data_IF_274875802426
#
_entry.id   IF_274875802426
#
_cell.length_a   1.000
_cell.length_b   1.000
_cell.length_c   1.000
_cell.angle_alpha   90.00
_cell.angle_beta   90.00
_cell.angle_gamma   90.00
#
_symmetry.space_group_name_H-M   'P 1'
#
loop_
_entity.id
_entity.type
_entity.pdbx_description
1 polymer ?
#
# COMPACT_ATOMS: atom_id res chain seq x y z
N UNK A 1 -9.82 -17.22 -31.57
CA UNK A 1 -9.63 -16.77 -30.37
C UNK A 1 -10.07 -16.04 -29.89
N UNK A 2 -11.02 -16.20 -28.87
CA UNK A 2 -12.13 -15.82 -27.94
C UNK A 2 -11.83 -14.54 -27.22
N UNK A 3 -12.11 -13.67 -27.36
CA UNK A 3 -11.55 -12.47 -26.37
C UNK A 3 -12.51 -12.62 -25.27
N UNK A 4 -12.02 -12.54 -24.18
CA UNK A 4 -12.94 -12.72 -22.84
C UNK A 4 -13.07 -11.31 -22.41
N UNK A 5 -14.08 -10.84 -22.70
CA UNK A 5 -14.53 -9.67 -21.76
C UNK A 5 -14.71 -9.67 -20.08
N UNK A 6 -13.39 -8.77 -19.65
CA UNK A 6 -13.46 -8.80 -18.65
C UNK A 6 -14.86 -7.21 -18.50
N UNK A 7 -16.03 -7.47 -17.74
CA UNK A 7 -16.97 -6.44 -17.75
C UNK A 7 -16.31 -5.89 -16.39
N UNK A 8 -15.65 -4.72 -16.14
CA UNK A 8 -15.21 -4.09 -15.13
C UNK A 8 -16.88 -3.11 -14.49
N UNK A 9 -16.98 -3.64 -13.61
CA UNK A 9 -17.81 -3.05 -12.21
C UNK A 9 -16.45 -2.03 -11.64
N UNK A 10 -16.93 -0.59 -11.59
CA UNK A 10 -16.57 0.77 -10.80
C UNK A 10 -17.37 0.62 -10.05
N UNK A 11 -16.28 0.30 -8.29
CA UNK A 11 -16.45 0.29 -6.91
C UNK A 11 -17.05 1.95 -6.70
N UNK A 12 -18.46 2.10 -6.57
CA UNK A 12 -18.62 2.99 -5.64
C UNK A 12 -18.34 3.18 -4.54
N UNK A 13 -16.95 4.39 -3.74
CA UNK A 13 -16.56 4.91 -2.92
C UNK A 13 -17.67 5.82 -2.38
N UNK A 14 -18.69 5.37 -1.07
CA UNK A 14 -18.61 6.81 -0.60
C UNK A 14 -18.59 7.20 0.51
N UNK A 15 -18.09 8.34 0.65
CA UNK A 15 -17.15 9.46 1.76
C UNK A 15 -16.97 9.55 2.88
N UNK A 16 -16.03 9.16 3.63
CA UNK A 16 -16.44 9.20 5.32
C UNK A 16 -16.18 10.67 5.74
N UNK A 17 -16.98 11.52 6.32
CA UNK A 17 -16.81 12.66 6.98
C UNK A 17 -16.42 12.73 7.73
N UNK A 18 -15.41 13.75 7.65
CA UNK A 18 -13.73 14.61 8.60
C UNK A 18 -14.50 15.63 9.59
N UNK A 19 -14.37 15.05 10.47
CA UNK A 19 -15.28 16.12 12.10
C UNK A 19 -13.70 16.93 12.22
N UNK A 20 -13.35 18.06 11.88
CA UNK A 20 -12.54 18.76 12.45
C UNK A 20 -12.56 18.76 14.04
N UNK A 21 -11.42 18.94 14.75
CA UNK A 21 -11.26 19.83 16.33
C UNK A 21 -10.24 20.48 15.84
N UNK A 22 -10.11 21.52 16.80
CA UNK A 22 -8.65 22.48 16.84
C UNK A 22 -7.84 21.87 17.75
N UNK A 23 -6.24 21.91 17.37
CA UNK A 23 -5.53 21.48 18.28
C UNK A 23 -5.28 22.83 19.21
N UNK A 24 -4.94 23.13 20.58
CA UNK A 24 -4.01 23.77 20.94
C UNK A 24 -2.77 24.09 20.98
N UNK A 25 -2.03 25.16 20.95
CA UNK A 25 -1.21 25.44 21.57
C UNK A 25 -0.40 25.75 22.52
N UNK A 26 -0.13 24.70 23.61
CA UNK A 26 1.13 25.21 24.49
C UNK A 26 2.88 25.40 24.32
N UNK A 27 2.77 26.82 24.27
CA UNK A 27 4.75 26.97 24.72
C UNK A 27 4.94 26.51 25.70
N UNK A 28 6.26 26.32 25.79
CA UNK A 28 7.55 27.09 26.75
C UNK A 28 8.81 27.27 26.89
N UNK A 29 9.76 27.75 27.76
CA UNK A 29 10.87 28.79 27.38
C UNK A 29 11.78 28.24 27.45
N UNK A 30 12.74 28.87 26.87
CA UNK A 30 14.07 28.96 26.41
C UNK A 30 14.79 29.25 27.98
N UNK A 31 15.78 27.82 28.16
CA UNK A 31 16.84 27.72 29.28
C UNK A 31 18.07 28.04 28.25
N UNK A 32 19.14 29.20 29.20
CA UNK A 32 20.65 29.85 28.30
C UNK A 32 21.38 28.69 29.25
N UNK A 33 22.31 28.22 28.20
CA UNK A 33 23.42 27.09 28.73
C UNK A 33 24.69 28.01 28.62
N UNK A 34 25.66 27.94 29.60
CA UNK A 34 26.59 28.42 29.54
C UNK A 34 27.60 27.89 28.12
N UNK A 35 28.39 28.87 28.01
CA UNK A 35 29.45 28.42 27.22
C UNK A 35 30.38 27.16 27.27
N UNK A 36 30.83 26.42 26.78
CA UNK A 36 31.76 25.22 26.83
C UNK A 36 32.55 25.70 25.98
N UNK A 37 34.36 25.28 26.61
CA UNK A 37 35.28 24.94 25.82
C UNK A 37 35.65 24.31 24.55
N UNK A 38 36.27 24.95 23.65
CA UNK A 38 36.83 24.73 22.29
C UNK A 38 37.12 23.39 22.14
N UNK A 39 36.92 22.35 21.84
CA UNK A 39 37.57 20.91 21.99
C UNK A 39 37.96 20.90 20.37
N UNK A 40 39.23 20.77 19.67
CA UNK A 40 39.75 20.62 18.46
C UNK A 40 39.20 19.30 18.23
N UNK A 41 38.16 18.89 17.83
CA UNK A 41 37.64 17.47 16.90
C UNK A 41 38.62 17.24 16.30
N UNK A 42 38.86 16.02 15.77
CA UNK A 42 39.98 15.74 14.43
C UNK A 42 38.87 15.62 13.21
N UNK A 43 39.73 15.65 12.38
CA UNK A 43 39.04 16.46 10.93
C UNK A 43 38.05 15.15 10.60
N UNK A 44 36.55 15.76 10.47
CA UNK A 44 35.65 15.13 9.94
C UNK A 44 35.76 14.65 8.73
N UNK A 45 36.57 13.14 8.17
CA UNK A 45 36.62 12.43 7.06
C UNK A 45 34.65 13.30 6.48
N UNK A 46 34.89 13.63 5.63
CA UNK A 46 34.23 14.62 4.51
C UNK A 46 33.48 13.48 4.07
N UNK A 47 32.05 13.07 4.17
CA UNK A 47 30.82 12.14 3.81
C UNK A 47 30.92 11.88 2.13
N UNK A 48 31.99 10.45 2.06
CA UNK A 48 31.34 10.36 0.18
C UNK A 48 30.21 10.99 0.06
N UNK A 49 30.16 11.28 -1.53
CA UNK A 49 28.80 11.87 -2.02
C UNK A 49 28.81 10.69 -2.04
N UNK A 50 26.90 10.39 -1.83
CA UNK A 50 26.20 9.13 -2.53
C UNK A 50 25.46 9.29 -3.50
N UNK A 51 24.70 8.58 -4.15
CA UNK A 51 24.29 8.94 -6.04
C UNK A 51 23.18 7.59 -5.89
N UNK A 52 22.16 7.90 -6.68
CA UNK A 52 21.71 7.02 -7.37
C UNK A 52 21.82 6.83 -8.93
N UNK A 53 21.66 5.35 -9.75
CA UNK A 53 21.78 5.22 -10.79
C UNK A 53 20.61 5.70 -11.66
N UNK A 54 20.88 6.01 -12.96
CA UNK A 54 19.75 6.60 -13.95
C UNK A 54 17.99 6.39 -13.74
N UNK A 55 18.22 5.24 -13.87
CA UNK A 55 16.89 4.85 -13.68
C UNK A 55 15.64 4.05 -12.27
N UNK A 56 16.93 5.10 -10.98
CA UNK A 56 16.01 5.26 -9.88
C UNK A 56 16.23 6.86 -9.47
N UNK A 57 15.45 7.62 -9.02
CA UNK A 57 15.13 8.71 -8.14
C UNK A 57 15.92 8.80 -6.89
N UNK A 58 16.64 9.45 -6.76
CA UNK A 58 17.30 10.38 -5.23
C UNK A 58 16.20 10.61 -4.18
N UNK A 59 15.86 10.47 -3.31
CA UNK A 59 15.14 10.56 -2.47
C UNK A 59 15.46 10.77 -0.50
N UNK A 60 16.04 12.19 -0.24
CA UNK A 60 15.56 13.67 -1.09
C UNK A 60 16.90 13.54 -2.08
N UNK A 61 16.36 14.69 -2.96
CA UNK A 61 17.13 14.50 -4.08
C UNK A 61 18.63 14.92 -3.83
N UNK A 62 18.98 16.14 -3.13
CA UNK A 62 20.67 16.35 -2.71
C UNK A 62 21.44 15.70 -2.01
N UNK A 63 20.78 14.66 -0.86
CA UNK A 63 21.51 13.85 0.01
C UNK A 63 20.56 12.65 -0.01
N UNK A 64 20.54 11.61 -0.71
CA UNK A 64 19.61 10.66 -0.60
C UNK A 64 19.70 10.07 0.32
N UNK A 65 18.40 9.59 0.79
CA UNK A 65 18.55 8.21 1.98
C UNK A 65 18.43 7.20 1.43
N UNK A 66 17.59 7.02 0.44
CA UNK A 66 17.66 6.15 -0.48
C UNK A 66 17.26 6.65 -2.09
N UNK A 67 17.47 5.58 -2.82
CA UNK A 67 17.14 5.51 -3.98
C UNK A 67 15.82 4.40 -3.82
N UNK A 68 14.64 5.23 -5.48
CA UNK A 68 13.45 4.59 -5.41
C UNK A 68 13.30 4.41 -7.06
N UNK A 69 13.02 3.30 -7.94
CA UNK A 69 12.54 3.08 -8.93
C UNK A 69 11.78 4.36 -9.36
N UNK A 70 12.36 5.04 -10.59
CA UNK A 70 12.12 6.09 -11.55
C UNK A 70 11.01 6.28 -11.93
N UNK A 71 10.84 4.87 -12.06
CA UNK A 71 9.34 4.58 -13.23
C UNK A 71 8.42 3.22 -12.46
N UNK A 72 7.40 2.64 -12.57
CA UNK A 72 7.04 1.38 -12.51
C UNK A 72 7.42 0.15 -12.87
N UNK A 73 8.05 -0.62 -12.38
CA UNK A 73 8.75 -2.01 -12.91
C UNK A 73 7.87 -2.50 -13.52
N UNK A 74 9.08 -3.09 -14.62
CA UNK A 74 8.62 -3.94 -15.68
C UNK A 74 9.79 -5.70 -15.63
N UNK A 75 9.35 -6.10 -16.31
CA UNK A 75 10.28 -7.54 -15.85
C UNK A 75 10.88 -7.60 -17.12
N UNK A 76 12.39 -8.47 -16.46
CA UNK A 76 13.46 -9.01 -17.26
C UNK A 76 12.96 -10.12 -18.03
N UNK A 77 13.60 -9.99 -19.30
CA UNK A 77 13.06 -11.28 -20.27
C UNK A 77 13.67 -12.43 -19.85
N UNK A 78 14.46 -12.91 -19.14
CA UNK A 78 13.97 -14.21 -17.85
C UNK A 78 13.56 -13.92 -16.99
N UNK A 79 12.23 -13.46 -16.57
CA UNK A 79 11.70 -12.87 -15.75
C UNK A 79 12.16 -13.47 -14.25
N UNK A 80 13.60 -13.07 -14.01
CA UNK A 80 13.96 -13.05 -12.72
C UNK A 80 14.24 -12.02 -11.91
N UNK A 81 14.15 -10.67 -12.74
CA UNK A 81 14.48 -9.37 -12.26
C UNK A 81 13.32 -8.46 -12.63
N UNK A 82 13.47 -7.50 -11.98
CA UNK A 82 12.61 -5.98 -12.58
C UNK A 82 13.90 -4.75 -12.93
N UNK A 83 13.33 -4.13 -13.92
CA UNK A 83 13.91 -3.22 -14.39
C UNK A 83 12.82 -1.54 -14.48
N UNK A 84 13.09 -0.95 -14.27
CA UNK A 84 12.80 0.41 -13.99
C UNK A 84 13.06 1.18 -15.53
N UNK A 85 12.08 1.44 -16.07
CA UNK A 85 12.39 2.18 -17.64
C UNK A 85 11.14 2.52 -18.07
N UNK A 86 11.71 3.87 -18.73
CA UNK A 86 10.73 4.61 -19.25
C UNK A 86 10.46 3.72 -21.06
N UNK A 87 8.58 3.83 -20.96
CA UNK A 87 8.03 3.58 -22.30
C UNK A 87 8.02 2.10 -22.55
N UNK A 88 7.80 1.36 -21.45
CA UNK A 88 7.21 -0.12 -20.99
C UNK A 88 5.97 -0.25 -20.70
N UNK A 89 5.64 -1.48 -20.82
CA UNK A 89 4.20 -1.56 -20.03
C UNK A 89 4.98 -1.94 -18.60
N UNK A 90 4.02 -1.45 -17.80
CA UNK A 90 4.73 -2.09 -15.98
C UNK A 90 3.79 -3.53 -16.09
N UNK A 91 4.74 -4.18 -15.15
CA UNK A 91 4.57 -5.47 -14.88
C UNK A 91 3.53 -5.89 -13.77
N UNK A 92 2.24 -5.99 -14.05
CA UNK A 92 0.97 -6.42 -13.02
C UNK A 92 0.76 -8.02 -12.72
N UNK A 93 -0.30 -7.96 -11.72
CA UNK A 93 -0.69 -9.27 -11.70
C UNK A 93 0.72 -10.12 -11.26
N UNK A 94 0.68 -10.05 -10.15
CA UNK A 94 2.05 -10.80 -9.47
C UNK A 94 1.74 -10.21 -7.73
N UNK A 95 1.93 -11.15 -7.04
CA UNK A 95 2.12 -11.76 -5.85
C UNK A 95 2.67 -10.57 -4.73
N UNK A 96 2.31 -9.99 -3.83
CA UNK A 96 3.04 -9.36 -2.82
C UNK A 96 4.94 -10.18 -2.73
N UNK A 97 4.16 -11.52 -2.24
CA UNK A 97 5.74 -12.85 -1.97
C UNK A 97 6.83 -12.64 -3.61
N UNK A 98 5.91 -12.70 -4.86
CA UNK A 98 6.54 -12.19 -5.72
C UNK A 98 7.25 -11.40 -6.51
N UNK A 99 6.85 -9.99 -6.14
CA UNK A 99 6.71 -8.54 -6.25
C UNK A 99 8.62 -8.21 -5.30
N UNK A 100 8.24 -8.96 -3.94
CA UNK A 100 9.70 -8.60 -2.66
C UNK A 100 10.94 -9.51 -3.26
N UNK A 101 10.70 -10.75 -4.13
CA UNK A 101 11.70 -11.82 -4.42
C UNK A 101 12.56 -11.11 -5.57
N UNK A 102 11.05 -10.77 -6.82
CA UNK A 102 11.69 -10.09 -7.84
C UNK A 102 12.79 -9.20 -7.55
N UNK A 103 11.71 -7.97 -6.80
CA UNK A 103 13.08 -6.72 -6.02
C UNK A 103 14.41 -6.99 -5.78
N UNK A 104 14.36 -8.21 -4.49
CA UNK A 104 15.19 -8.68 -4.14
C UNK A 104 16.76 -9.20 -4.98
N UNK A 105 16.02 -9.36 -6.16
CA UNK A 105 16.75 -10.40 -7.06
C UNK A 105 17.18 -9.18 -8.10
N UNK A 106 16.85 -7.77 -7.94
CA UNK A 106 16.83 -6.79 -8.94
C UNK A 106 18.09 -6.27 -8.84
N UNK A 107 19.49 -6.02 -9.88
CA UNK A 107 20.82 -5.40 -9.03
C UNK A 107 20.64 -4.04 -8.92
N UNK A 108 21.32 -3.02 -8.61
CA UNK A 108 21.44 -2.06 -8.68
C UNK A 108 22.68 -1.81 -9.31
N UNK A 109 22.97 -1.00 -10.53
CA UNK A 109 23.97 -1.02 -11.50
C UNK A 109 24.07 0.35 -11.73
N UNK A 110 25.61 0.69 -11.66
CA UNK A 110 26.07 1.99 -12.24
C UNK A 110 27.51 1.71 -12.72
N UNK A 111 27.86 2.16 -14.04
CA UNK A 111 28.57 2.17 -15.30
C UNK A 111 29.11 0.52 -15.52
N UNK A 112 27.77 -0.07 -15.59
CA UNK A 112 27.96 -1.62 -15.63
C UNK A 112 28.52 -2.59 -14.94
N UNK A 113 28.28 -2.33 -13.76
CA UNK A 113 29.13 -2.70 -12.64
C UNK A 113 27.85 -2.80 -11.60
N UNK A 114 27.47 -3.89 -10.90
CA UNK A 114 26.42 -4.31 -9.71
C UNK A 114 27.24 -3.69 -8.70
N UNK A 115 26.50 -3.19 -7.80
CA UNK A 115 27.38 -1.99 -6.77
C UNK A 115 26.08 -2.43 -5.48
N UNK A 116 24.57 -3.07 -5.85
CA UNK A 116 23.92 -3.20 -4.54
C UNK A 116 23.02 -3.60 -5.51
N UNK A 117 21.74 -4.64 -4.39
CA UNK A 117 20.12 -4.75 -4.90
C UNK A 117 19.07 -4.15 -4.07
N UNK A 118 17.86 -3.85 -4.90
CA UNK A 118 16.89 -3.53 -4.77
C UNK A 118 16.09 -4.19 -3.60
N UNK A 119 15.06 -3.85 -3.12
CA UNK A 119 14.03 -4.41 -2.30
C UNK A 119 12.75 -3.81 -2.55
N UNK A 120 12.06 -4.05 -2.33
CA UNK A 120 10.37 -3.72 -2.09
C UNK A 120 10.45 -2.10 -1.50
N UNK A 121 9.85 -1.32 -2.20
CA UNK A 121 9.71 0.08 -1.66
C UNK A 121 9.03 0.10 0.15
N UNK A 122 9.55 0.12 1.16
CA UNK A 122 8.74 0.50 2.29
C UNK A 122 7.57 1.19 1.84
N UNK A 123 6.46 1.38 2.60
CA UNK A 123 5.01 2.00 3.13
C UNK A 123 5.92 3.29 3.21
N UNK A 124 6.54 3.88 3.70
CA UNK A 124 7.56 4.88 4.38
C UNK A 124 7.84 5.52 2.96
N UNK A 125 9.00 4.86 2.61
CA UNK A 125 9.74 5.31 1.52
C UNK A 125 9.05 5.63 0.21
N UNK A 126 8.00 5.10 -0.06
CA UNK A 126 7.11 5.43 -1.03
C UNK A 126 6.36 5.91 -0.70
N UNK A 127 5.84 6.49 0.30
CA UNK A 127 5.20 8.26 0.79
C UNK A 127 5.76 9.14 0.67
N UNK A 128 6.76 9.12 1.09
CA UNK A 128 8.09 10.19 0.69
C UNK A 128 8.65 10.40 -0.47
N UNK A 129 8.14 9.40 -0.73
CA UNK A 129 8.95 9.37 -2.86
C UNK A 129 7.60 10.39 -3.46
N UNK A 130 6.58 9.80 -3.27
CA UNK A 130 5.10 10.13 -3.49
C UNK A 130 4.98 11.64 -2.95
N UNK A 131 4.81 12.01 -1.84
CA UNK A 131 4.83 13.29 -1.55
C UNK A 131 5.58 14.53 -1.57
N UNK A 132 6.64 13.95 -1.65
CA UNK A 132 7.70 15.14 -1.89
C UNK A 132 8.15 15.18 -0.76
N UNK A 133 8.27 14.93 0.19
CA UNK A 133 8.70 15.57 2.11
C UNK A 133 9.33 13.95 2.46
N UNK A 134 10.29 13.84 2.81
CA UNK A 134 10.41 13.15 3.99
C UNK A 134 10.57 13.18 5.12
N UNK A 135 9.13 12.38 5.95
CA UNK A 135 8.27 11.84 6.85
C UNK A 135 7.18 12.68 6.61
N UNK A 136 6.87 13.55 7.74
CA UNK A 136 5.63 14.22 8.27
C UNK A 136 5.93 15.33 7.28
N UNK A 137 4.25 14.87 6.68
CA UNK A 137 4.05 16.07 5.37
C UNK A 137 3.37 15.61 4.28
N UNK A 138 4.20 16.67 3.26
CA UNK A 138 3.84 16.20 1.81
C UNK A 138 2.60 16.99 1.24
N UNK A 139 2.53 16.71 0.13
CA UNK A 139 1.17 17.14 -0.71
C UNK A 139 0.14 16.15 -0.53
N UNK A 140 -1.27 15.98 -0.83
CA UNK A 140 -1.93 15.20 -1.08
C UNK A 140 -1.59 14.20 -2.12
N UNK A 141 -1.77 14.76 -3.46
CA UNK A 141 -0.75 14.09 -4.60
C UNK A 141 0.87 14.57 -5.07
N UNK A 142 1.47 13.60 -6.06
CA UNK A 142 2.82 13.77 -6.47
C UNK A 142 2.67 15.21 -6.62
N UNK A 143 2.06 15.85 -7.25
CA UNK A 143 2.27 17.35 -8.17
C UNK A 143 1.84 18.22 -7.59
N UNK A 144 1.18 18.51 -6.21
CA UNK A 144 0.13 19.08 -5.21
C UNK A 144 -0.96 18.49 -4.56
N UNK A 145 -2.06 19.62 -4.58
CA UNK A 145 -3.28 19.28 -3.26
C UNK A 145 -4.23 18.89 -4.17
N UNK A 146 -4.13 19.18 -5.70
CA UNK A 146 -5.00 18.97 -6.43
C UNK A 146 -5.17 17.90 -7.71
N UNK A 147 -6.69 17.14 -7.52
CA UNK A 147 -6.85 15.86 -8.60
C UNK A 147 -6.07 15.76 -9.50
N UNK A 148 -4.96 15.13 -9.65
CA UNK A 148 -4.27 15.28 -11.57
C UNK A 148 -4.85 14.62 -12.32
N UNK A 149 -6.27 14.95 -12.83
CA UNK A 149 -7.15 14.43 -13.67
C UNK A 149 -6.54 15.47 -14.98
N UNK A 150 -6.19 13.97 -15.78
CA UNK A 150 -5.62 14.29 -17.24
C UNK A 150 -3.77 14.46 -17.49
N UNK A 151 -3.42 14.84 -16.36
CA UNK A 151 -1.80 14.79 -15.94
C UNK A 151 -1.39 12.94 -15.95
N UNK A 152 -1.87 11.97 -15.12
CA UNK A 152 -1.43 11.23 -14.71
C UNK A 152 -2.52 10.49 -15.32
N UNK A 153 -2.55 8.61 -15.85
CA UNK A 153 -3.34 7.68 -15.86
C UNK A 153 -4.40 7.48 -15.18
N UNK A 154 -5.30 7.97 -14.75
CA UNK A 154 -6.24 7.90 -13.47
C UNK A 154 -7.79 8.39 -14.38
N UNK A 155 -9.21 8.03 -13.58
CA UNK A 155 -10.10 8.33 -14.30
C UNK A 155 -10.37 9.80 -13.65
N UNK A 156 -11.75 10.37 -14.22
CA UNK A 156 -11.67 12.12 -13.81
C UNK A 156 -12.05 11.32 -12.93
N UNK A 157 -12.31 12.65 -11.76
CA UNK A 157 -12.67 12.91 -10.44
C UNK A 157 -14.46 12.39 -9.94
N UNK A 158 -15.02 12.04 -10.89
CA UNK A 158 -16.52 11.51 -10.93
C UNK A 158 -15.73 9.33 -11.03
N UNK A 159 -14.97 9.39 -11.21
CA UNK A 159 -14.61 7.63 -11.39
C UNK A 159 -14.70 7.27 -12.89
N UNK A 160 -14.99 8.52 -13.91
CA UNK A 160 -14.57 7.70 -14.97
C UNK A 160 -13.94 7.85 -15.66
N UNK A 161 -13.85 6.35 -16.67
CA UNK A 161 -12.66 5.58 -16.81
C UNK A 161 -11.89 6.75 -18.14
N UNK A 162 -10.62 7.23 -18.02
CA UNK A 162 -10.12 8.22 -19.19
C UNK A 162 -9.27 6.72 -20.20
N UNK A 163 -8.26 5.94 -19.75
CA UNK A 163 -7.92 4.73 -20.36
C UNK A 163 -8.66 3.62 -20.15
N UNK A 164 -8.38 2.77 -21.11
CA UNK A 164 -8.71 1.88 -20.77
C UNK A 164 -8.26 0.43 -20.59
N UNK A 165 -7.01 0.78 -20.79
CA UNK A 165 -5.31 -0.24 -20.38
C UNK A 165 -4.48 0.71 -19.52
N UNK A 166 -3.61 -0.29 -19.01
CA UNK A 166 -2.27 0.23 -18.75
C UNK A 166 -1.90 0.73 -19.67
N UNK A 167 -1.10 1.91 -19.41
CA UNK A 167 0.06 3.37 -20.38
C UNK A 167 1.66 2.63 -20.67
N UNK A 168 2.34 2.95 -21.35
CA UNK A 168 3.55 2.89 -20.94
C UNK A 168 4.45 3.68 -19.85
N UNK A 169 5.22 3.33 -18.80
CA UNK A 169 5.60 4.16 -18.34
C UNK A 169 6.28 5.69 -18.16
N UNK A 170 6.21 6.85 -18.03
CA UNK A 170 6.44 7.76 -18.36
C UNK A 170 5.99 8.30 -19.22
N UNK A 171 5.12 7.74 -19.98
CA UNK A 171 4.53 8.53 -21.06
C UNK A 171 3.39 9.52 -20.53
N UNK A 172 3.19 10.34 -19.52
CA UNK A 172 2.78 11.10 -18.87
C UNK A 172 3.61 12.24 -18.75
N UNK A 173 4.67 13.14 -19.19
CA UNK A 173 5.80 13.21 -18.57
C UNK A 173 5.41 14.58 -17.38
N UNK A 174 4.04 14.83 -17.26
CA UNK A 174 4.15 15.87 -16.31
C UNK A 174 3.24 14.96 -15.00
N UNK A 175 3.26 13.71 -15.09
CA UNK A 175 2.98 12.93 -13.64
C UNK A 175 4.30 12.64 -13.09
N UNK A 176 4.55 13.34 -12.48
CA UNK A 176 5.78 12.93 -12.00
C UNK A 176 6.09 14.09 -10.48
N UNK A 177 6.73 13.13 -9.54
CA UNK A 177 6.43 13.62 -8.39
C UNK A 177 7.47 14.61 -7.92
N UNK A 178 7.34 15.59 -7.03
CA UNK A 178 8.82 16.59 -6.93
C UNK A 178 10.18 16.02 -6.94
N UNK A 179 10.19 14.15 -6.84
CA UNK A 179 11.79 13.86 -6.72
C UNK A 179 12.18 13.07 -7.77
N UNK A 180 10.97 13.09 -9.04
CA UNK A 180 11.37 12.68 -10.51
C UNK A 180 10.63 11.56 -10.22
N UNK A 181 9.94 11.26 -9.83
CA UNK A 181 9.24 9.87 -9.47
C UNK A 181 8.22 9.87 -10.37
N UNK A 182 8.07 8.96 -11.98
CA UNK A 182 7.17 8.82 -12.72
C UNK A 182 5.81 7.67 -11.91
N UNK A 183 4.97 7.91 -12.71
CA UNK A 183 3.39 7.14 -12.11
C UNK A 183 3.03 6.44 -11.11
N UNK A 184 3.56 7.30 -9.79
CA UNK A 184 3.03 7.16 -8.58
C UNK A 184 1.46 7.10 -8.05
N UNK A 185 0.94 7.80 -8.94
CA UNK A 185 -0.17 8.07 -8.73
C UNK A 185 -1.17 7.32 -9.99
N UNK A 186 -1.97 6.57 -10.50
CA UNK A 186 -2.41 6.04 -11.71
C UNK A 186 -2.36 5.34 -12.21
N UNK A 187 -1.91 4.98 -13.75
CA UNK A 187 -1.66 2.97 -14.14
C UNK A 187 -1.72 1.98 -13.89
N UNK A 188 -1.17 1.63 -12.59
CA UNK A 188 -0.97 0.46 -11.88
C UNK A 188 -1.30 0.72 -10.03
N UNK A 189 -1.70 -0.15 -9.48
CA UNK A 189 -1.16 0.24 -8.19
C UNK A 189 0.01 -0.59 -7.99
N UNK A 190 0.68 -0.26 -6.56
CA UNK A 190 2.05 -0.57 -6.38
C UNK A 190 1.89 -2.05 -5.08
N UNK A 191 2.46 -2.37 -5.27
CA UNK A 191 2.64 -3.25 -3.78
C UNK A 191 3.84 -2.47 -3.45
N UNK A 192 3.74 -2.30 -1.72
CA UNK A 192 4.87 -1.72 -0.56
C UNK A 192 4.68 -2.44 0.76
N UNK A 193 5.78 -2.78 1.13
CA UNK A 193 6.07 -3.47 2.30
C UNK A 193 5.88 -2.49 3.52
N UNK A 194 4.74 -2.43 4.39
CA UNK A 194 4.22 -2.11 5.63
C UNK A 194 5.66 -2.07 6.56
N UNK A 195 6.17 -3.07 6.62
CA UNK A 195 7.29 -3.49 7.77
C UNK A 195 6.41 -4.41 8.88
N UNK A 196 5.09 -4.75 8.84
CA UNK A 196 4.15 -5.51 9.59
C UNK A 196 3.86 -6.60 8.98
N UNK A 197 3.94 -7.35 10.01
CA UNK A 197 3.47 -8.70 10.16
C UNK A 197 1.91 -9.19 10.89
N UNK A 198 1.18 -10.02 10.02
CA UNK A 198 -0.13 -10.35 11.32
C UNK A 198 0.48 -11.17 12.77
N UNK A 199 -0.38 -10.72 13.43
CA UNK A 199 -0.44 -11.02 14.82
C UNK A 199 -1.83 -11.59 15.47
N UNK A 200 -2.81 -12.35 15.62
CA UNK A 200 -3.96 -12.75 15.80
C UNK A 200 -3.71 -12.30 17.31
N UNK A 201 -3.18 -12.66 18.19
CA UNK A 201 -3.11 -12.63 19.08
C UNK A 201 -2.88 -11.38 19.75
N UNK A 202 -1.96 -10.30 19.45
CA UNK A 202 -2.20 -8.88 19.22
C UNK A 202 -3.44 -7.91 18.86
N UNK A 203 -3.84 -8.77 18.07
CA UNK A 203 -5.50 -8.26 17.58
C UNK A 203 -6.36 -8.26 18.26
N UNK A 204 -6.63 -9.15 18.77
CA UNK A 204 -7.43 -9.89 20.02
C UNK A 204 -7.25 -9.17 21.35
N UNK A 205 -6.15 -8.64 21.67
CA UNK A 205 -6.04 -7.60 22.73
C UNK A 205 -6.32 -6.41 22.52
N UNK A 206 -5.82 -6.06 21.47
CA UNK A 206 -5.88 -4.41 21.07
C UNK A 206 -7.51 -4.36 20.96
N UNK A 207 -8.44 -5.08 20.34
CA UNK A 207 -9.81 -4.64 20.35
C UNK A 207 -10.03 -4.85 21.68
N UNK A 208 -9.98 -5.85 22.28
CA UNK A 208 -10.28 -6.40 23.98
C UNK A 208 -9.90 -4.59 24.63
N UNK A 209 -8.98 -4.00 24.36
CA UNK A 209 -8.66 -2.30 24.93
C UNK A 209 -9.39 -1.80 24.69
N UNK A 210 -9.63 -1.67 23.49
CA UNK A 210 -11.22 -1.20 22.85
C UNK A 210 -12.18 -1.23 23.40
N UNK A 211 -12.95 -2.45 23.96
CA UNK A 211 -13.93 -2.82 24.44
C UNK A 211 -14.63 -3.90 23.99
N UNK A 212 -14.20 -4.40 22.59
CA UNK A 212 -14.61 -5.23 22.07
C UNK A 212 -14.00 -6.82 22.56
N UNK A 213 -14.94 -7.69 22.74
CA UNK A 213 -15.10 -8.82 23.45
C UNK A 213 -14.67 -10.30 22.16
N UNK A 214 -13.70 -10.10 21.94
CA UNK A 214 -13.65 -11.12 20.87
C UNK A 214 -13.18 -12.48 21.14
N UNK A 215 -13.00 -13.76 20.80
CA UNK A 215 -12.50 -15.08 20.69
C UNK A 215 -12.81 -15.81 19.33
N UNK A 216 -11.59 -16.90 19.52
CA UNK A 216 -11.86 -17.32 18.16
C UNK A 216 -11.59 -18.73 18.51
N UNK A 217 -11.99 -19.81 18.34
CA UNK A 217 -11.76 -21.26 18.01
C UNK A 217 -10.59 -22.36 17.64
N UNK A 218 -10.77 -23.08 17.59
CA UNK A 218 -9.44 -24.05 17.23
C UNK A 218 -10.07 -23.86 15.67
N UNK A 219 -11.33 -23.78 15.15
CA UNK A 219 -11.95 -23.87 13.67
C UNK A 219 -12.30 -22.22 12.91
N UNK A 220 -11.26 -21.38 13.84
CA UNK A 220 -11.69 -20.28 13.38
C UNK A 220 -12.81 -19.67 13.41
N UNK A 221 -13.19 -19.83 14.13
CA UNK A 221 -14.98 -18.91 14.14
C UNK A 221 -14.91 -17.96 15.44
N UNK A 222 -15.11 -17.12 14.78
CA UNK A 222 -15.14 -16.07 15.43
C UNK A 222 -16.35 -15.58 16.50
N UNK A 223 -16.47 -15.30 17.76
CA UNK A 223 -17.42 -15.12 18.75
C UNK A 223 -17.00 -13.46 19.41
N UNK A 224 -18.04 -12.51 19.19
CA UNK A 224 -18.72 -11.48 20.24
C UNK A 224 -18.81 -11.63 21.48
N UNK A 225 -17.99 -12.05 22.63
CA UNK A 225 -19.13 -12.22 24.13
C UNK A 225 -20.08 -10.73 24.88
N UNK A 226 -19.47 -9.60 23.76
CA UNK A 226 -20.43 -8.66 24.44
C UNK A 226 -21.30 -8.26 23.17
N UNK A 227 -21.39 -8.49 22.35
CA UNK A 227 -22.34 -8.43 20.88
C UNK A 227 -22.25 -6.99 20.64
N UNK A 228 -21.14 -7.27 20.20
CA UNK A 228 -20.37 -5.27 19.71
C UNK A 228 -19.40 -5.36 18.23
N UNK A 229 -19.64 -5.12 17.63
CA UNK A 229 -18.48 -5.39 16.49
C UNK A 229 -18.34 -3.37 15.90
N UNK A 230 -19.05 -2.38 17.16
CA UNK A 230 -18.71 -1.21 16.29
C UNK A 230 -17.14 -1.17 16.44
N UNK A 231 -16.48 -0.14 15.19
CA UNK A 231 -15.40 -0.03 15.22
C UNK A 231 -14.32 -0.82 14.13
N UNK A 232 -15.01 -2.27 13.95
CA UNK A 232 -14.77 -2.96 12.94
C UNK A 232 -14.97 -2.77 11.75
N UNK A 233 -13.74 -3.00 10.71
CA UNK A 233 -14.29 -3.23 9.47
C UNK A 233 -13.65 -4.57 8.69
N UNK A 234 -14.88 -4.94 7.95
CA UNK A 234 -14.33 -6.07 6.81
C UNK A 234 -13.81 -5.41 5.08
N UNK A 235 -12.76 -5.93 5.16
CA UNK A 235 -11.70 -6.12 3.98
C UNK A 235 -11.56 -7.03 3.06
N UNK A 236 -12.37 -7.40 2.25
CA UNK A 236 -11.74 -8.47 1.33
C UNK A 236 -12.37 -8.19 0.00
N UNK A 237 -10.74 -8.63 -0.56
CA UNK A 237 -11.13 -7.93 -2.27
C UNK A 237 -12.42 -8.37 -2.85
N UNK A 238 -13.19 -8.17 -3.93
CA UNK A 238 -14.27 -8.25 -4.51
C UNK A 238 -15.51 -8.91 -4.20
N UNK A 239 -15.98 -8.34 -2.67
CA UNK A 239 -16.80 -8.41 -1.83
C UNK A 239 -17.53 -6.88 -1.62
N UNK A 240 -18.76 -6.82 -1.49
CA UNK A 240 -19.32 -5.40 -0.51
C UNK A 240 -20.18 -6.45 0.75
N UNK A 241 -20.28 -5.98 2.03
CA UNK A 241 -20.59 -6.29 3.01
C UNK A 241 -20.44 -5.56 4.23
N UNK A 242 -21.00 -6.10 5.29
CA UNK A 242 -20.67 -5.80 6.55
C UNK A 242 -20.83 -6.78 7.47
N UNK A 243 -19.85 -6.75 8.71
CA UNK A 243 -19.96 -7.18 9.87
C UNK A 243 -21.15 -7.40 10.53
N UNK A 244 -21.40 -8.56 11.07
CA UNK A 244 -22.70 -8.46 11.79
C UNK A 244 -22.40 -9.66 12.73
N UNK A 245 -24.08 -10.35 13.61
CA UNK A 245 -23.77 -11.09 14.55
C UNK A 245 -24.58 -12.22 14.92
N UNK A 246 -24.62 -13.15 14.81
CA UNK A 246 -25.94 -14.28 14.94
C UNK A 246 -25.73 -15.11 16.04
N UNK A 247 -26.79 -15.77 15.51
CA UNK A 247 -27.36 -16.69 17.18
C UNK A 247 -25.86 -17.25 18.01
N UNK A 248 -25.42 -17.21 19.32
CA UNK A 248 -24.89 -17.36 19.90
C UNK A 248 -23.57 -16.34 20.12
N UNK A 249 -23.61 -15.13 19.45
CA UNK A 249 -22.26 -14.00 19.50
C UNK A 249 -21.83 -14.52 18.24
N UNK A 250 -21.52 -15.67 17.21
CA UNK A 250 -20.60 -15.32 16.10
C UNK A 250 -20.93 -14.33 14.91
N UNK A 251 -19.32 -14.41 14.83
CA UNK A 251 -19.32 -13.14 13.43
C UNK A 251 -19.26 -13.43 12.36
N UNK A 252 -20.38 -12.92 11.36
CA UNK A 252 -20.67 -13.34 10.11
C UNK A 252 -19.80 -11.79 8.79
N UNK A 253 -20.30 -12.33 8.05
CA UNK A 253 -20.32 -11.16 6.95
C UNK A 253 -21.88 -10.72 6.81
N UNK A 254 -22.76 -9.92 6.78
CA UNK A 254 -23.76 -9.77 6.45
C UNK A 254 -23.95 -8.85 4.70
N UNK A 255 -24.99 -9.15 4.08
CA UNK A 255 -25.67 -8.35 3.33
C UNK A 255 -24.30 -8.18 2.16
N UNK A 256 -23.93 -9.77 1.86
CA UNK A 256 -22.84 -10.26 0.88
C UNK A 256 -22.98 -10.23 -0.71
N UNK A 257 -22.55 -9.02 -1.20
CA UNK A 257 -22.27 -8.86 -2.81
C UNK A 257 -21.04 -9.80 -3.64
N UNK A 258 -20.85 -10.31 -4.06
CA UNK A 258 -19.75 -11.00 -4.65
C UNK A 258 -19.52 -10.59 -6.08
N UNK A 259 -18.40 -9.41 -6.03
CA UNK A 259 -18.25 -8.90 -7.08
C UNK A 259 -16.98 -9.61 -8.06
N UNK A 260 -16.84 -10.50 -7.57
CA UNK A 260 -15.69 -11.27 -7.80
C UNK A 260 -16.06 -12.40 -8.45
N UNK A 261 -15.73 -13.11 -10.16
CA UNK A 261 -16.20 -14.53 -10.25
C UNK A 261 -15.18 -15.88 -10.22
N UNK A 262 -16.08 -16.73 -9.72
CA UNK A 262 -15.18 -18.17 -9.57
C UNK A 262 -14.07 -17.99 -10.50
N UNK A 263 -12.99 -19.12 -10.70
CA UNK A 263 -12.52 -19.45 -9.45
C UNK A 263 -12.07 -18.41 -8.27
N UNK A 264 -12.48 -17.66 -7.79
CA UNK A 264 -11.85 -16.73 -6.20
C UNK A 264 -12.25 -17.11 -5.46
N UNK A 265 -10.84 -16.61 -4.41
CA UNK A 265 -10.92 -17.10 -2.81
C UNK A 265 -10.95 -15.67 -2.56
N UNK A 266 -11.76 -15.79 -1.41
CA UNK A 266 -12.59 -14.36 -0.94
C UNK A 266 -11.91 -14.33 0.61
N UNK A 267 -10.41 -13.90 0.55
CA UNK A 267 -9.71 -13.97 1.74
C UNK A 267 -9.74 -12.36 1.73
N UNK A 268 -9.21 -11.79 2.86
CA UNK A 268 -9.21 -11.01 3.36
C UNK A 268 -8.80 -10.32 5.34
N UNK A 269 -9.46 -9.50 5.34
CA UNK A 269 -9.26 -9.07 6.71
C UNK A 269 -9.92 -8.32 7.71
N UNK A 270 -10.66 -8.29 9.07
CA UNK A 270 -10.73 -8.14 9.70
C UNK A 270 -9.91 -6.48 10.75
N UNK A 271 -10.30 -5.47 9.97
CA UNK A 271 -9.65 -4.39 10.63
C UNK A 271 -10.27 -3.63 11.60
N UNK A 272 -9.31 -2.52 12.48
CA UNK A 272 -9.89 -1.79 13.52
C UNK A 272 -10.18 -0.16 12.59
N UNK A 273 -11.38 0.55 12.76
CA UNK A 273 -11.60 1.69 11.85
C UNK A 273 -10.89 2.65 12.61
N UNK A 274 -10.64 2.55 14.00
CA UNK A 274 -10.24 3.88 14.96
C UNK A 274 -8.79 3.97 14.56
N UNK A 275 -8.22 2.71 13.94
CA UNK A 275 -6.34 3.07 12.70
C UNK A 275 -6.46 3.65 11.68
N UNK A 276 -6.11 4.45 11.31
CA UNK A 276 -6.00 5.37 10.18
C UNK A 276 -5.50 4.26 9.12
N UNK A 277 -5.73 4.47 7.73
CA UNK A 277 -5.35 3.52 7.15
C UNK A 277 -3.64 3.16 6.64
N UNK A 278 -2.93 4.50 7.03
CA UNK A 278 -1.02 4.58 7.34
C UNK A 278 -1.05 3.80 8.45
N UNK A 279 -1.30 3.57 9.76
CA UNK A 279 -0.76 2.70 11.34
C UNK A 279 -1.65 1.77 11.27
N UNK A 280 -2.47 1.12 10.51
CA UNK A 280 -3.34 -0.20 10.22
C UNK A 280 -1.95 -1.37 10.40
N UNK A 281 -1.80 -1.93 11.64
CA UNK A 281 -0.66 -2.89 12.14
C UNK A 281 -1.66 -4.09 12.43
N UNK A 282 -2.77 -4.01 12.65
CA UNK A 282 -3.32 -4.44 13.56
C UNK A 282 -4.23 -5.28 12.36
N UNK A 283 -4.63 -6.63 12.03
CA UNK A 283 -5.56 -7.51 11.36
C UNK A 283 -6.05 -8.50 11.84
N UNK A 284 -6.60 -9.07 11.49
CA UNK A 284 -7.55 -10.39 11.48
C UNK A 284 -7.59 -10.98 10.10
N UNK A 285 -6.34 -12.05 9.90
CA UNK A 285 -6.66 -12.55 8.27
C UNK A 285 -8.01 -13.75 8.57
N UNK A 286 -8.77 -13.82 7.28
CA UNK A 286 -10.13 -13.86 7.48
C UNK A 286 -10.11 -15.11 5.95
N UNK A 287 -11.08 -15.65 5.99
CA UNK A 287 -11.40 -16.50 4.90
C UNK A 287 -12.93 -16.17 4.99
N UNK A 288 -14.08 -15.95 3.83
CA UNK A 288 -15.12 -15.97 3.71
C UNK A 288 -15.73 -17.52 2.84
N UNK A 289 -16.56 -18.29 3.64
CA UNK A 289 -17.23 -18.79 2.70
C UNK A 289 -18.27 -18.89 1.93
N UNK A 290 -17.98 -19.30 0.73
CA UNK A 290 -18.44 -18.80 -0.49
C UNK A 290 -19.89 -19.66 -0.87
N UNK A 291 -20.53 -19.14 -0.47
CA UNK A 291 -22.58 -19.98 -1.12
C UNK A 291 -22.10 -20.92 -2.34
N UNK A 292 -22.76 -21.59 -2.77
CA UNK A 292 -23.17 -22.74 -3.80
C UNK A 292 -23.12 -21.56 -5.11
N UNK A 293 -22.02 -22.00 -6.15
CA UNK A 293 -22.42 -20.99 -7.52
C UNK A 293 -23.41 -20.03 -8.02
N UNK A 294 -24.52 -20.28 -7.15
CA UNK A 294 -25.67 -19.63 -8.36
C UNK A 294 -26.06 -17.95 -7.94
N UNK A 295 -25.31 -17.41 -6.90
CA UNK A 295 -25.85 -16.59 -5.71
C UNK A 295 -25.22 -15.22 -5.99
N UNK A 296 -25.28 -14.41 -6.52
CA UNK A 296 -24.32 -13.21 -6.50
C UNK A 296 -24.42 -12.55 -5.32
N UNK A 297 -25.38 -12.16 -4.63
CA UNK A 297 -25.84 -12.13 -3.44
C UNK A 297 -26.63 -12.59 -1.98
N UNK A 298 -25.91 -12.55 -1.22
CA UNK A 298 -26.24 -13.33 0.02
C UNK A 298 -26.67 -12.66 1.46
N UNK A 299 -27.61 -13.05 2.14
CA UNK A 299 -27.68 -12.62 3.53
C UNK A 299 -27.07 -12.16 4.60
N UNK A 300 -26.42 -13.64 4.41
CA UNK A 300 -24.94 -13.77 5.49
C UNK A 300 -23.79 -14.90 4.46
N UNK A 301 -22.81 -14.74 5.03
CA UNK A 301 -21.46 -15.29 4.89
C UNK A 301 -20.57 -15.98 5.69
N UNK A 302 -20.14 -16.79 6.10
CA UNK A 302 -19.70 -17.44 7.22
C UNK A 302 -17.77 -16.92 7.36
N UNK A 303 -17.60 -16.19 8.02
CA UNK A 303 -16.51 -15.96 8.26
C UNK A 303 -15.11 -16.50 9.27
N UNK A 304 -14.46 -17.24 8.94
CA UNK A 304 -13.17 -18.09 9.56
C UNK A 304 -11.65 -17.50 9.57
N UNK A 305 -11.20 -17.40 10.72
CA UNK A 305 -9.88 -16.92 10.63
C UNK A 305 -8.63 -17.82 9.92
N UNK A 306 -8.09 -17.31 8.93
CA UNK A 306 -7.11 -17.76 8.04
C UNK A 306 -5.74 -18.23 9.32
N UNK A 307 -5.68 -19.16 10.02
CA UNK A 307 -4.37 -19.27 11.00
C UNK A 307 -3.19 -19.39 10.24
N UNK A 308 -3.41 -19.94 8.95
CA UNK A 308 -2.30 -20.10 7.90
C UNK A 308 -1.24 -18.97 7.93
N UNK A 309 -2.13 -17.51 8.32
CA UNK A 309 -1.31 -16.30 7.90
C UNK A 309 -0.87 -15.72 9.34
N UNK A 310 -1.10 -16.33 10.28
CA UNK A 310 -0.22 -15.54 11.61
C UNK A 310 0.96 -15.53 11.82
N UNK A 311 1.71 -14.26 11.64
CA UNK A 311 3.27 -14.23 11.60
C UNK A 311 3.55 -14.26 9.87
N UNK A 312 2.16 -14.07 9.09
CA UNK A 312 2.35 -13.91 7.51
C UNK A 312 3.01 -11.78 7.49
N UNK A 313 3.30 -11.43 6.42
CA UNK A 313 3.37 -10.03 6.27
C UNK A 313 2.15 -9.31 6.14
N UNK A 314 1.72 -8.16 6.75
CA UNK A 314 0.75 -7.43 6.05
C UNK A 314 1.22 -6.72 4.88
N UNK A 315 0.39 -6.50 4.08
CA UNK A 315 0.26 -5.74 2.26
C UNK A 315 -0.02 -4.51 2.68
N UNK A 316 0.69 -3.46 1.58
CA UNK A 316 0.17 -2.71 1.04
C UNK A 316 0.02 -2.21 -0.18
N UNK A 317 -0.90 -1.68 -0.69
CA UNK A 317 -1.42 -1.33 -1.90
C UNK A 317 -2.00 0.14 -2.13
N UNK A 318 -1.27 0.64 -2.91
CA UNK A 318 -0.86 2.20 -3.42
C UNK A 318 -1.31 2.63 -4.19
N UNK A 319 -1.55 4.40 -4.50
CA UNK A 319 -1.11 5.02 -5.76
C UNK A 319 -2.23 4.51 -7.00
N UNK A 320 -3.29 4.08 -6.87
CA UNK A 320 -4.41 3.70 -7.49
C UNK A 320 -3.80 2.94 -9.22
N UNK A 321 -4.86 3.01 -9.18
CA UNK A 321 -4.86 2.46 -10.77
C UNK A 321 -5.87 3.70 -12.07
N UNK A 322 -5.21 3.03 -12.89
CA UNK A 322 -6.17 3.87 -14.17
C UNK A 322 -7.72 3.73 -14.18
N UNK A 323 -7.95 2.29 -13.37
CA UNK A 323 -9.55 2.07 -13.42
C UNK A 323 -9.88 2.19 -11.80
N UNK A 324 -9.51 2.57 -11.06
CA UNK A 324 -9.53 3.01 -9.51
C UNK A 324 -10.14 4.19 -9.19
N UNK A 325 -11.62 4.07 -8.78
CA UNK A 325 -12.87 4.76 -8.89
C UNK A 325 -12.09 6.46 -7.94
N UNK A 326 -12.97 7.38 -8.31
CA UNK A 326 -12.55 8.85 -7.52
C UNK A 326 -11.46 9.29 -6.16
N UNK A 327 -11.39 10.26 -6.53
CA UNK A 327 -10.06 10.88 -5.65
C UNK A 327 -9.88 9.94 -4.28
N UNK A 328 -10.90 9.56 -3.45
CA UNK A 328 -11.11 8.48 -2.39
C UNK A 328 -9.89 7.34 -2.44
N UNK A 329 -8.80 7.59 -1.90
CA UNK A 329 -7.76 6.09 -1.83
C UNK A 329 -6.49 6.45 -2.89
N UNK A 330 -6.25 7.48 -3.59
CA UNK A 330 -5.44 7.68 -4.49
C UNK A 330 -4.56 8.74 -3.85
N UNK A 331 -5.00 9.53 -2.72
CA UNK A 331 -3.70 10.22 -2.38
C UNK A 331 -2.82 9.53 -1.06
N UNK A 332 -2.13 10.35 -0.55
CA UNK A 332 -0.43 10.13 0.50
C UNK A 332 -1.65 9.19 1.71
N UNK A 333 -2.81 9.46 2.05
CA UNK A 333 -3.61 8.97 3.47
C UNK A 333 -4.49 7.48 2.59
N UNK A 334 -4.61 7.23 0.87
CA UNK A 334 -5.18 6.29 0.80
C UNK A 334 -4.28 5.22 0.37
N UNK A 335 -4.26 4.25 1.43
CA UNK A 335 -3.47 2.60 1.10
C UNK A 335 -4.50 1.68 1.06
N UNK A 336 -4.45 0.39 0.84
CA UNK A 336 -5.49 -0.65 0.68
C UNK A 336 -4.67 -1.66 1.64
N UNK A 337 -5.04 -2.16 2.69
CA UNK A 337 -4.03 -3.51 3.38
C UNK A 337 -5.02 -4.73 3.58
N UNK A 338 -6.41 -4.81 2.76
CA UNK A 338 -7.14 -5.45 2.32
C UNK A 338 -7.11 -6.68 1.54
N UNK A 339 -5.76 -6.59 0.80
CA UNK A 339 -5.28 -7.65 0.17
C UNK A 339 -4.75 -8.85 0.62
N UNK A 340 -4.68 -10.10 0.81
CA UNK A 340 -3.77 -11.12 1.41
C UNK A 340 -2.39 -10.90 0.38
N UNK A 341 -1.40 -11.30 1.36
CA UNK A 341 0.17 -11.85 0.24
C UNK A 341 0.23 -12.48 -1.01
N UNK A 342 -0.84 -13.63 -1.20
CA UNK A 342 -1.43 -13.95 -2.53
C UNK A 342 -1.84 -13.86 -3.34
N UNK A 343 -2.53 -12.05 -3.15
CA UNK A 343 -3.65 -12.04 -4.27
C UNK A 343 -3.01 -11.63 -5.66
N UNK A 344 -3.09 -11.96 -6.85
CA UNK A 344 -3.14 -11.40 -8.19
C UNK A 344 -4.37 -10.49 -8.51
N UNK A 345 -3.87 -9.00 -9.03
CA UNK A 345 -4.50 -8.49 -9.11
C UNK A 345 -3.54 -7.57 -10.66
N UNK A 346 -4.54 -6.20 -10.97
CA UNK A 346 -3.38 -5.16 -11.56
C UNK A 346 -2.68 -4.71 -10.25
N UNK A 347 -2.12 -4.95 -9.71
CA UNK A 347 -1.20 -4.67 -9.07
C UNK A 347 0.41 -5.07 -9.11
N UNK A 348 1.43 -3.90 -9.82
CA UNK A 348 2.57 -4.41 -9.84
C UNK A 348 3.81 -3.94 -8.65
N UNK A 349 4.69 -3.60 -8.77
CA UNK A 349 5.88 -2.85 -7.44
C UNK A 349 6.81 -1.82 -7.94
N UNK A 350 7.18 -1.17 -7.38
CA UNK A 350 8.48 -0.80 -7.06
C UNK A 350 9.05 -0.69 -6.08
N UNK A 351 10.59 -0.90 -6.50
CA UNK A 351 11.35 -0.98 -5.84
C UNK A 351 12.19 0.11 -5.34
N UNK A 352 13.08 -0.23 -4.31
CA UNK A 352 13.97 0.99 -3.69
C UNK A 352 15.41 0.09 -3.31
N UNK A 353 16.77 1.04 -3.30
CA UNK A 353 17.56 0.42 -2.61
C UNK A 353 18.09 1.52 -1.95
N UNK A 354 19.44 0.83 -1.20
CA UNK A 354 20.08 1.95 -0.52
C UNK A 354 20.83 3.28 -1.06
N UNK A 355 21.24 4.31 -0.96
CA UNK A 355 21.81 5.45 -1.83
C UNK A 355 23.39 4.76 -2.11
N UNK A 356 23.95 4.40 -3.12
CA UNK A 356 25.46 4.30 -3.64
C UNK A 356 26.57 5.22 -3.04
N UNK A 357 27.76 4.80 -2.31
CA UNK A 357 28.76 5.57 -2.02
C UNK A 357 29.25 6.11 -3.87
N UNK A 358 29.30 7.23 -3.83
CA UNK A 358 30.64 8.28 -5.21
C UNK A 358 31.97 7.50 -5.10
N UNK A 359 32.50 6.60 -6.15
CA UNK A 359 33.64 6.55 -6.31
C UNK A 359 34.25 7.54 -6.14
N UNK A 360 35.65 7.51 -4.85
CA UNK A 360 36.64 8.64 -5.01
C UNK A 360 37.35 9.37 -6.41
N UNK A 361 37.64 10.23 -6.90
CA UNK A 361 38.05 9.99 -8.46
C UNK A 361 39.84 9.35 -8.25
#
# INVERSE_FOLDING_TARGET
>A
MARTLFTFCAALLFGCSASGGPKATAGSPADSAAPQPEDTAPPTDTPSAFTCPDDMAPVPADEPLFCIDRWEASMTADGQALLSQEGVIPQTGITFDEARELCANSPVVIDGETVGWRRMASLTEWGDAYDGVVGDGGSTYPMGEEWPVDVCALPTESGEPIYDDLQPTGSLPDCVSAFGVYDQVGNAWEWTDPNASIDVATFLERTAAEGLSLSVDEAGVITSENERLDGLVLEVPGIRGTLGLVEGGVVVALDVVYEARLPFEFTGFIGVASQSDRGRTTILPIVLEQPPEEFAEVDQATITVRWSEDGAPITAKVGCAYYSGGPGGCGTDGWFSGHPHDFKGTIGVRCSADPVPVPSP
#
